data_IF_422306330796
#
_entry.id   IF_422306330796
#
_cell.length_a   1.000
_cell.length_b   1.000
_cell.length_c   1.000
_cell.angle_alpha   90.00
_cell.angle_beta   90.00
_cell.angle_gamma   90.00
#
_symmetry.space_group_name_H-M   'P 1'
#
loop_
_entity.id
_entity.type
_entity.pdbx_description
1 polymer ?
#
# COMPACT_ATOMS: atom_id res chain seq x y z
N UNK A 1 -19.74 -8.27 3.88
CA UNK A 1 -20.55 -8.94 4.73
C UNK A 1 -20.72 -10.74 4.37
N UNK A 2 -21.06 -10.70 3.19
CA UNK A 2 -21.59 -12.36 2.89
C UNK A 2 -20.26 -13.14 2.42
N UNK A 3 -18.65 -12.42 2.49
CA UNK A 3 -17.60 -13.24 2.42
C UNK A 3 -17.23 -13.61 3.78
N UNK A 4 -17.20 -12.49 4.74
CA UNK A 4 -17.09 -12.48 6.31
C UNK A 4 -17.20 -13.92 6.99
N UNK A 5 -18.74 -13.69 6.78
CA UNK A 5 -19.63 -15.24 7.32
C UNK A 5 -19.11 -16.53 6.59
N UNK A 6 -18.83 -16.97 5.77
CA UNK A 6 -18.08 -17.83 4.55
C UNK A 6 -16.99 -17.99 5.15
N UNK A 7 -16.21 -17.07 5.72
CA UNK A 7 -14.55 -17.59 6.02
C UNK A 7 -14.63 -18.39 7.96
N UNK A 8 -15.54 -17.25 8.52
CA UNK A 8 -15.83 -17.83 9.91
C UNK A 8 -16.45 -19.50 9.80
N UNK A 9 -17.58 -19.93 9.26
CA UNK A 9 -17.72 -21.56 8.65
C UNK A 9 -16.48 -22.29 8.26
N UNK A 10 -15.90 -21.75 7.89
CA UNK A 10 -14.68 -22.84 7.46
C UNK A 10 -13.66 -22.59 8.34
N UNK A 11 -13.63 -21.89 9.13
CA UNK A 11 -12.43 -21.73 10.33
C UNK A 11 -13.48 -22.24 11.37
N UNK A 12 -14.45 -22.65 12.01
CA UNK A 12 -15.25 -23.28 12.80
C UNK A 12 -14.97 -24.66 12.05
N UNK A 13 -15.09 -25.33 10.90
CA UNK A 13 -14.53 -26.48 10.58
C UNK A 13 -13.26 -27.15 10.50
N UNK A 14 -12.12 -25.98 10.48
CA UNK A 14 -11.11 -26.14 11.16
C UNK A 14 -11.09 -26.49 12.67
N UNK A 15 -11.64 -26.06 13.72
CA UNK A 15 -11.57 -26.30 14.85
C UNK A 15 -11.96 -26.95 15.73
N UNK A 16 -12.90 -28.09 14.46
CA UNK A 16 -13.45 -29.60 15.00
C UNK A 16 -14.42 -29.43 15.98
N UNK A 17 -15.65 -29.55 15.92
CA UNK A 17 -16.61 -30.05 16.86
C UNK A 17 -16.81 -31.57 16.00
N UNK A 18 -15.47 -32.36 15.99
CA UNK A 18 -15.61 -33.52 16.02
C UNK A 18 -14.45 -34.34 16.87
N UNK A 19 -15.02 -34.99 17.70
CA UNK A 19 -13.91 -35.79 18.50
C UNK A 19 -13.02 -36.70 17.61
N UNK A 20 -11.49 -36.35 17.07
CA UNK A 20 -10.41 -36.54 16.66
C UNK A 20 -9.25 -36.21 16.98
N UNK A 21 -8.86 -36.55 18.10
CA UNK A 21 -7.14 -35.78 18.52
C UNK A 21 -6.20 -36.25 17.12
N UNK A 22 -6.26 -34.88 17.03
CA UNK A 22 -4.65 -34.64 15.92
C UNK A 22 -3.25 -33.56 16.69
N UNK A 23 -2.76 -34.20 16.68
CA UNK A 23 -1.53 -33.31 17.41
C UNK A 23 -0.79 -32.22 16.26
N UNK A 24 -1.79 -30.89 16.10
CA UNK A 24 -1.29 -29.93 15.63
C UNK A 24 -1.73 -28.95 16.25
N UNK A 25 -1.17 -27.83 17.04
CA UNK A 25 -1.32 -26.54 17.23
C UNK A 25 -2.50 -25.95 16.23
N UNK A 26 -3.99 -25.74 16.98
CA UNK A 26 -4.75 -24.92 16.70
C UNK A 26 -4.81 -23.62 16.31
N UNK A 27 -4.70 -23.30 14.91
CA UNK A 27 -4.18 -21.87 14.38
C UNK A 27 -5.29 -21.25 14.82
N UNK A 28 -5.20 -20.05 15.95
CA UNK A 28 -6.26 -19.26 16.19
C UNK A 28 -6.77 -18.64 15.13
N UNK A 29 -8.12 -18.75 15.35
CA UNK A 29 -8.96 -17.74 14.04
C UNK A 29 -8.92 -16.62 14.02
N UNK A 30 -8.05 -15.78 14.60
CA UNK A 30 -8.04 -14.23 14.35
C UNK A 30 -6.66 -14.51 13.40
N UNK A 31 -5.63 -15.28 13.92
CA UNK A 31 -4.55 -15.38 13.15
C UNK A 31 -4.69 -15.83 12.16
N UNK A 32 -5.55 -16.70 11.65
CA UNK A 32 -5.86 -17.32 10.11
C UNK A 32 -6.18 -16.24 9.25
N UNK A 33 -7.51 -15.17 9.75
CA UNK A 33 -7.84 -14.01 9.54
C UNK A 33 -7.38 -13.08 9.20
N UNK A 34 -6.36 -12.69 9.64
CA UNK A 34 -5.02 -11.85 9.82
C UNK A 34 -4.12 -12.28 8.31
N UNK A 35 -4.07 -13.64 8.23
CA UNK A 35 -3.06 -13.68 7.28
C UNK A 35 -3.75 -14.05 5.35
N UNK A 36 -4.79 -14.28 5.70
CA UNK A 36 -5.96 -14.53 4.56
C UNK A 36 -6.15 -13.05 4.01
N UNK A 37 -6.54 -12.04 5.39
CA UNK A 37 -6.88 -10.50 4.56
C UNK A 37 -4.85 -10.20 3.64
N UNK A 38 -3.94 -10.06 4.44
CA UNK A 38 -2.98 -9.56 4.14
C UNK A 38 -2.47 -10.22 2.74
N UNK A 39 -2.92 -11.53 2.42
CA UNK A 39 -2.21 -12.06 1.38
C UNK A 39 -3.63 -11.61 -0.17
N UNK A 40 -4.86 -11.43 0.12
CA UNK A 40 -5.99 -10.93 -0.32
C UNK A 40 -5.59 -9.80 -1.19
N UNK A 41 -4.83 -9.17 0.62
CA UNK A 41 -4.52 -7.47 -0.17
C UNK A 41 -3.14 -7.63 -1.21
N UNK A 42 -2.65 -8.25 -0.92
CA UNK A 42 -1.05 -8.30 -1.64
C UNK A 42 -1.14 -9.08 -3.10
N UNK A 43 -2.23 -10.09 -3.13
CA UNK A 43 -2.59 -10.61 -4.54
C UNK A 43 -3.07 -9.47 -5.28
N UNK A 44 -3.96 -8.92 -4.65
CA UNK A 44 -4.69 -8.12 -5.25
C UNK A 44 -3.90 -6.91 -5.61
N UNK A 45 -3.10 -5.87 -4.80
CA UNK A 45 -2.40 -4.75 -5.12
C UNK A 45 -0.95 -5.03 -5.24
N UNK A 46 -0.38 -5.36 -4.98
CA UNK A 46 1.16 -5.91 -4.89
C UNK A 46 1.44 -4.96 -3.30
N UNK A 47 0.78 -4.89 -2.64
CA UNK A 47 1.45 -4.18 -1.51
C UNK A 47 0.86 -4.87 0.05
N UNK A 48 1.29 -4.68 1.00
CA UNK A 48 0.98 -5.00 2.20
C UNK A 48 -0.05 -3.45 3.11
N UNK A 49 -0.47 -4.15 4.06
CA UNK A 49 -0.83 -3.34 5.20
C UNK A 49 0.62 -3.33 6.07
N UNK A 50 0.55 -1.62 6.49
CA UNK A 50 1.18 -0.90 7.51
C UNK A 50 2.62 -0.81 6.57
N UNK A 51 3.19 -1.66 5.41
CA UNK A 51 3.95 -0.90 4.71
C UNK A 51 5.14 -1.68 5.24
N UNK A 52 5.63 -2.61 5.38
CA UNK A 52 6.81 -2.93 6.69
C UNK A 52 7.83 -2.93 5.91
N UNK A 53 9.23 -2.91 5.88
CA UNK A 53 10.05 -3.18 5.30
C UNK A 53 10.60 -3.87 4.60
N UNK A 54 10.96 -3.69 3.48
CA UNK A 54 10.66 -5.25 2.16
C UNK A 54 11.11 -6.10 2.89
N UNK A 55 12.75 -6.39 3.34
CA UNK A 55 12.86 -7.90 4.10
C UNK A 55 12.11 -8.65 5.03
N UNK A 56 10.90 -7.61 5.63
CA UNK A 56 10.20 -8.03 6.63
C UNK A 56 8.66 -8.28 5.80
N UNK A 57 8.37 -7.96 4.69
CA UNK A 57 7.42 -8.16 3.68
C UNK A 57 7.67 -9.30 3.14
N UNK A 58 8.73 -9.27 2.62
CA UNK A 58 9.01 -10.63 1.87
C UNK A 58 8.94 -12.08 2.47
N UNK A 59 9.01 -11.38 3.90
CA UNK A 59 9.51 -12.95 5.01
C UNK A 59 7.85 -12.95 4.87
N UNK A 60 6.88 -11.95 5.64
CA UNK A 60 5.48 -12.61 5.68
C UNK A 60 4.82 -12.75 4.51
N UNK A 61 4.88 -12.23 3.00
CA UNK A 61 4.28 -12.67 1.47
C UNK A 61 5.01 -14.25 1.83
N UNK A 62 5.94 -15.02 1.90
CA UNK A 62 6.14 -15.99 1.79
C UNK A 62 5.64 -16.91 2.57
N UNK A 63 5.77 -16.76 4.07
CA UNK A 63 5.33 -17.36 5.25
C UNK A 63 3.50 -17.45 5.15
N UNK A 64 2.79 -16.20 4.24
CA UNK A 64 1.48 -16.53 4.25
C UNK A 64 1.01 -17.57 2.74
N UNK A 65 1.86 -17.25 2.27
CA UNK A 65 1.66 -18.09 1.10
C UNK A 65 1.84 -19.57 1.61
N UNK A 66 2.45 -19.67 2.44
CA UNK A 66 3.20 -21.12 2.67
C UNK A 66 1.92 -22.15 3.48
N UNK A 67 1.05 -20.82 4.27
CA UNK A 67 0.31 -21.17 5.10
C UNK A 67 -1.01 -21.68 4.57
N UNK A 68 -1.37 -19.67 3.39
CA UNK A 68 -2.92 -20.63 2.69
C UNK A 68 -2.67 -22.09 2.24
N UNK A 69 -1.51 -22.16 1.55
CA UNK A 69 -1.25 -23.39 0.90
C UNK A 69 -1.71 -24.67 1.54
N UNK A 70 -0.93 -24.74 2.66
CA UNK A 70 -1.28 -26.00 4.05
C UNK A 70 -2.53 -26.34 4.00
N UNK A 71 -3.39 -24.90 4.33
CA UNK A 71 -4.60 -25.07 4.57
C UNK A 71 -5.42 -25.43 3.65
N UNK A 72 -5.06 -24.78 2.56
CA UNK A 72 -5.83 -25.57 1.13
C UNK A 72 -5.75 -26.93 0.66
N UNK A 73 -4.60 -27.27 1.02
CA UNK A 73 -4.24 -28.90 0.90
C UNK A 73 -4.99 -29.94 2.29
N UNK A 74 -5.09 -29.29 3.50
CA UNK A 74 -5.61 -29.91 4.43
C UNK A 74 -7.75 -29.84 4.20
N UNK A 75 -7.74 -28.79 3.12
CA UNK A 75 -9.12 -28.46 2.71
C UNK A 75 -9.40 -28.37 1.39
N UNK A 76 -9.78 -30.18 0.93
CA UNK A 76 -9.74 -30.31 -0.55
C UNK A 76 -10.69 -28.96 -1.45
N UNK A 77 -12.37 -28.79 0.04
CA UNK A 77 -13.33 -28.21 -0.67
C UNK A 77 -12.83 -26.73 -0.63
N UNK A 78 -11.35 -26.12 -0.23
CA UNK A 78 -11.32 -24.85 -0.12
C UNK A 78 -10.52 -24.31 -1.09
N UNK A 79 -10.11 -25.02 -2.06
CA UNK A 79 -9.74 -25.14 -3.45
C UNK A 79 -10.80 -24.01 -4.59
N UNK A 80 -11.79 -23.97 -4.30
CA UNK A 80 -12.52 -23.64 -4.71
C UNK A 80 -13.86 -22.43 -4.13
N UNK A 81 -13.00 -21.74 -3.28
CA UNK A 81 -13.61 -20.86 -1.98
C UNK A 81 -12.94 -19.78 -2.03
N UNK A 82 -12.94 -19.32 -0.71
CA UNK A 82 -12.20 -17.59 -0.91
C UNK A 82 -10.88 -17.73 -0.37
N UNK A 83 -10.13 -18.68 0.44
CA UNK A 83 -8.90 -19.18 0.64
C UNK A 83 -8.18 -19.64 -0.83
N UNK A 84 -9.02 -20.39 -1.18
CA UNK A 84 -8.10 -20.79 -2.72
C UNK A 84 -7.63 -20.11 -3.72
N UNK A 85 -8.63 -19.12 -3.79
CA UNK A 85 -8.76 -18.31 -4.78
C UNK A 85 -7.85 -17.00 -4.68
N UNK A 86 -7.85 -16.87 -2.86
CA UNK A 86 -6.69 -16.07 -2.05
C UNK A 86 -5.31 -16.32 -2.72
N UNK A 87 -5.02 -17.58 -2.08
CA UNK A 87 -3.73 -18.70 -2.74
C UNK A 87 -3.49 -18.22 -3.75
N UNK A 88 -3.86 -18.69 -5.04
CA UNK A 88 -4.02 -18.50 -6.80
C UNK A 88 -3.45 -17.16 -5.99
N UNK A 89 -4.35 -16.15 -6.09
CA UNK A 89 -3.88 -14.57 -6.63
C UNK A 89 -2.75 -14.13 -5.85
N UNK A 90 -2.21 -14.54 -4.90
CA UNK A 90 -0.94 -14.19 -3.78
C UNK A 90 0.01 -15.05 -4.86
N UNK A 91 -0.20 -16.34 -4.82
CA UNK A 91 1.09 -16.84 -5.65
C UNK A 91 1.29 -16.41 -7.37
N UNK A 92 0.26 -16.79 -8.02
CA UNK A 92 0.26 -15.76 -9.73
C UNK A 92 0.86 -14.63 -9.71
N UNK A 93 0.91 -13.65 -8.55
CA UNK A 93 1.46 -12.69 -8.43
C UNK A 93 2.94 -12.47 -7.43
N UNK A 94 3.32 -13.38 -6.93
CA UNK A 94 4.85 -13.72 -6.85
C UNK A 94 5.58 -14.48 -8.32
N UNK A 95 4.67 -15.23 -8.65
CA UNK A 95 5.36 -15.79 -9.77
C UNK A 95 5.36 -14.87 -10.84
N UNK A 96 5.36 -13.56 -11.12
CA UNK A 96 5.00 -12.63 -12.11
C UNK A 96 5.88 -11.56 -11.23
N UNK A 97 6.58 -11.35 -10.48
CA UNK A 97 7.33 -10.32 -9.41
C UNK A 97 8.79 -11.31 -9.73
N UNK A 98 8.68 -12.80 -9.76
CA UNK A 98 10.25 -13.49 -10.45
C UNK A 98 10.69 -13.04 -11.28
N UNK A 99 9.40 -12.39 -12.76
CA UNK A 99 10.23 -11.77 -14.08
C UNK A 99 10.46 -13.19 -14.97
N UNK A 100 9.87 -14.44 -14.71
CA UNK A 100 10.27 -15.63 -15.32
C UNK A 100 9.62 -17.00 -14.70
N UNK A 101 9.63 -17.83 -15.83
CA UNK A 101 8.42 -19.06 -15.71
C UNK A 101 6.77 -19.04 -16.25
N UNK A 102 6.12 -19.48 -15.52
CA UNK A 102 4.72 -19.21 -15.67
C UNK A 102 3.91 -18.95 -15.06
N UNK A 103 2.82 -18.69 -15.62
CA UNK A 103 0.79 -18.03 -14.45
C UNK A 103 -0.22 -18.77 -15.22
N UNK A 104 -0.94 -19.02 -14.35
CA UNK A 104 -1.99 -19.59 -14.53
C UNK A 104 -2.96 -18.51 -15.50
N UNK A 105 -3.46 -18.72 -16.71
CA UNK A 105 -4.50 -17.87 -17.28
C UNK A 105 -5.64 -17.19 -15.92
N UNK A 106 -6.62 -18.02 -15.06
CA UNK A 106 -7.42 -17.86 -13.70
C UNK A 106 -7.04 -16.31 -13.09
N UNK A 107 -5.53 -16.55 -12.67
CA UNK A 107 -5.32 -15.46 -11.98
C UNK A 107 -4.64 -14.28 -12.83
N UNK A 108 -4.23 -14.47 -14.31
CA UNK A 108 -4.16 -13.41 -15.01
C UNK A 108 -5.31 -12.88 -16.02
N UNK A 109 -6.40 -13.34 -16.03
CA UNK A 109 -7.60 -12.49 -16.40
C UNK A 109 -8.28 -11.47 -14.97
N UNK A 110 -7.93 -12.54 -13.90
CA UNK A 110 -8.41 -11.31 -12.68
C UNK A 110 -7.45 -10.07 -13.03
N UNK A 111 -6.65 -10.11 -12.45
CA UNK A 111 -5.20 -8.90 -13.15
C UNK A 111 -5.83 -8.06 -13.89
N UNK A 112 -5.88 -8.71 -15.40
CA UNK A 112 -6.23 -7.81 -16.39
C UNK A 112 -7.54 -7.41 -16.53
N UNK A 113 -8.55 -7.78 -15.49
CA UNK A 113 -9.62 -7.01 -15.74
C UNK A 113 -10.79 -8.07 -16.82
N UNK A 114 -10.20 -9.02 -17.25
CA UNK A 114 -11.19 -9.51 -17.96
C UNK A 114 -11.89 -11.19 -17.59
N UNK A 115 -12.50 -12.10 -18.09
CA UNK A 115 -13.27 -12.59 -18.10
C UNK A 115 -12.43 -13.82 -18.54
N UNK A 116 -12.66 -15.14 -17.39
CA UNK A 116 -11.62 -16.41 -17.94
C UNK A 116 -12.14 -16.58 -19.43
N UNK A 117 -12.93 -16.80 -19.85
CA UNK A 117 -13.02 -16.77 -21.24
C UNK A 117 -12.54 -16.01 -22.67
N UNK A 118 -12.58 -14.90 -21.83
CA UNK A 118 -11.60 -13.44 -22.55
C UNK A 118 -10.13 -13.85 -22.53
N UNK A 119 -9.82 -14.15 -21.45
CA UNK A 119 -8.51 -15.11 -21.13
C UNK A 119 -7.96 -16.27 -22.48
N UNK A 120 -8.98 -17.22 -22.28
CA UNK A 120 -8.69 -18.23 -23.21
C UNK A 120 -8.56 -17.89 -24.73
N UNK A 121 -9.56 -17.18 -25.33
CA UNK A 121 -9.48 -16.20 -26.55
C UNK A 121 -8.26 -15.51 -26.72
N UNK A 122 -7.73 -15.15 -26.03
CA UNK A 122 -6.23 -14.50 -25.99
C UNK A 122 -4.42 -15.43 -26.36
N UNK A 123 -5.47 -16.90 -25.57
CA UNK A 123 -4.68 -17.85 -25.46
C UNK A 123 -4.75 -18.53 -27.22
N UNK A 124 -5.80 -18.87 -27.99
CA UNK A 124 -6.02 -19.69 -28.89
C UNK A 124 -6.54 -18.80 -29.87
N UNK A 125 -6.79 -19.40 -30.93
CA UNK A 125 -7.07 -18.66 -32.40
C UNK A 125 -6.39 -18.25 -33.04
N UNK A 126 -6.59 -17.08 -34.22
CA UNK A 126 -6.11 -16.42 -35.41
C UNK A 126 -5.72 -14.83 -34.74
N UNK A 127 -6.11 -14.65 -33.50
CA UNK A 127 -5.69 -13.57 -33.07
C UNK A 127 -5.21 -13.55 -31.58
N UNK A 128 -4.69 -15.10 -31.03
CA UNK A 128 -3.75 -15.07 -29.53
C UNK A 128 -2.24 -13.90 -29.63
N UNK A 129 -2.83 -13.95 -28.38
CA UNK A 129 -1.32 -12.81 -28.06
C UNK A 129 -0.45 -13.41 -27.20
N UNK A 130 -1.15 -14.81 -26.55
CA UNK A 130 0.06 -15.67 -25.85
C UNK A 130 0.49 -16.84 -26.68
N UNK A 131 1.44 -17.49 -26.20
CA UNK A 131 2.00 -18.79 -26.36
C UNK A 131 1.92 -19.32 -25.57
N UNK A 132 0.81 -20.38 -25.14
CA UNK A 132 0.59 -21.27 -24.07
C UNK A 132 1.92 -22.02 -23.98
N UNK A 133 2.32 -22.41 -22.76
CA UNK A 133 3.26 -23.50 -22.50
C UNK A 133 2.50 -24.36 -21.42
N UNK A 134 2.12 -25.27 -21.47
CA UNK A 134 1.39 -26.63 -21.06
C UNK A 134 0.29 -25.84 -20.42
N UNK A 135 -0.62 -24.62 -20.83
CA UNK A 135 -1.82 -24.29 -20.63
C UNK A 135 -2.02 -22.92 -19.52
N UNK A 136 -0.34 -23.47 -19.23
CA UNK A 136 0.05 -21.66 -18.70
C UNK A 136 0.53 -20.13 -19.27
N UNK A 137 0.64 -19.27 -18.93
CA UNK A 137 1.43 -18.03 -19.69
C UNK A 137 2.71 -17.69 -19.08
N UNK A 138 3.78 -17.23 -20.08
CA UNK A 138 4.55 -17.12 -20.01
C UNK A 138 4.71 -15.69 -18.93
N UNK A 139 5.75 -15.40 -17.98
CA UNK A 139 6.05 -14.55 -17.31
C UNK A 139 6.48 -13.13 -18.05
N UNK A 140 7.02 -12.89 -18.64
CA UNK A 140 7.48 -11.99 -19.54
C UNK A 140 6.71 -11.76 -20.40
N UNK A 141 5.60 -12.45 -21.28
CA UNK A 141 4.04 -11.88 -21.68
C UNK A 141 2.81 -11.62 -21.04
N UNK A 142 2.68 -12.42 -19.93
CA UNK A 142 2.11 -11.77 -18.93
C UNK A 142 1.96 -10.51 -18.37
N UNK A 143 3.61 -10.26 -18.02
CA UNK A 143 3.80 -8.64 -17.81
C UNK A 143 3.63 -7.48 -18.51
N UNK A 144 4.30 -8.11 -20.27
CA UNK A 144 4.06 -6.92 -21.33
C UNK A 144 2.45 -6.40 -21.40
N UNK A 145 1.68 -8.05 -21.38
CA UNK A 145 0.13 -7.67 -21.78
C UNK A 145 -0.79 -7.01 -20.17
N UNK A 146 0.00 -6.50 -19.16
CA UNK A 146 -0.32 -6.15 -18.11
C UNK A 146 -0.17 -4.72 -17.73
N UNK A 147 0.91 -4.32 -18.79
CA UNK A 147 1.54 -2.85 -18.78
C UNK A 147 0.47 -1.77 -19.02
N UNK A 148 -0.82 -2.42 -19.78
CA UNK A 148 -1.31 -0.98 -20.46
C UNK A 148 -2.60 -1.08 -19.55
N UNK A 149 -2.91 -2.26 -18.31
CA UNK A 149 -4.02 -2.49 -17.67
C UNK A 149 -4.37 -1.73 -16.78
N UNK A 150 -5.42 -0.47 -16.93
CA UNK A 150 -6.23 -0.01 -15.27
C UNK A 150 -6.73 -0.46 -13.96
N UNK A 151 -6.64 -2.11 -14.59
CA UNK A 151 -6.80 -3.11 -13.07
C UNK A 151 -5.67 -3.72 -12.55
N UNK A 152 -4.44 -2.99 -13.24
CA UNK A 152 -2.80 -4.09 -12.78
C UNK A 152 -2.36 -2.44 -12.29
N UNK A 153 -1.62 -2.53 -10.95
CA UNK A 153 -1.07 -2.48 -9.95
C UNK A 153 0.12 -3.27 -9.83
N UNK A 154 1.93 -2.67 -10.28
CA UNK A 154 3.14 -3.31 -9.99
C UNK A 154 2.69 -3.33 -8.51
N UNK A 155 3.68 -4.28 -8.28
CA UNK A 155 4.42 -4.38 -6.16
C UNK A 155 4.99 -3.59 -5.67
N UNK A 156 4.94 -2.44 -4.90
CA UNK A 156 5.45 -1.80 -4.11
C UNK A 156 6.28 -1.95 -3.06
N UNK A 157 5.74 -3.16 -2.18
CA UNK A 157 6.34 -3.76 -1.11
C UNK A 157 7.93 -3.68 -1.16
N UNK A 158 8.67 -3.95 -2.67
CA UNK A 158 10.11 -3.77 -2.71
C UNK A 158 9.90 -2.67 -2.60
N UNK A 159 9.71 -1.24 -3.03
CA UNK A 159 9.97 -0.22 -2.85
C UNK A 159 10.50 0.32 -1.60
N UNK A 160 12.28 0.86 -1.52
CA UNK A 160 12.59 1.25 -0.32
C UNK A 160 11.49 2.38 -0.70
N UNK A 161 11.67 3.08 0.95
CA UNK A 161 10.57 4.27 0.63
C UNK A 161 11.93 5.06 0.74
N UNK A 162 10.80 6.44 -0.63
CA UNK A 162 12.11 6.96 -1.36
C UNK A 162 12.96 8.18 -0.09
N UNK A 163 14.15 7.70 -0.23
CA UNK A 163 14.90 8.28 1.33
C UNK A 163 15.04 9.61 1.74
N UNK A 164 14.43 10.40 0.83
CA UNK A 164 13.81 11.45 0.33
C UNK A 164 12.66 11.90 1.57
N UNK A 165 12.16 11.11 1.58
CA UNK A 165 10.77 11.08 1.73
C UNK A 165 10.73 10.78 3.92
N UNK A 166 11.63 10.04 4.18
CA UNK A 166 12.65 9.69 5.30
C UNK A 166 13.37 10.68 6.00
N UNK A 167 14.01 11.99 5.06
CA UNK A 167 14.53 12.84 5.71
C UNK A 167 13.87 13.67 6.62
N UNK A 168 14.03 13.61 8.00
CA UNK A 168 13.67 14.23 9.13
C UNK A 168 13.79 16.15 8.88
N UNK A 169 13.00 16.77 8.65
CA UNK A 169 12.88 18.52 8.56
C UNK A 169 13.01 18.72 9.76
N UNK A 170 13.28 20.21 10.08
CA UNK A 170 13.15 20.56 11.26
C UNK A 170 12.37 21.95 10.53
N UNK A 171 10.96 22.40 11.13
CA UNK A 171 10.89 23.22 11.02
C UNK A 171 10.47 23.98 12.04
N UNK A 172 10.04 25.51 11.81
CA UNK A 172 9.88 26.14 12.63
C UNK A 172 8.21 25.99 13.56
N UNK A 173 8.13 26.24 15.36
CA UNK A 173 6.93 25.70 15.52
C UNK A 173 6.26 27.22 16.48
N UNK A 174 5.20 27.41 16.44
CA UNK A 174 4.93 28.60 17.06
C UNK A 174 3.90 28.44 18.39
N UNK A 175 3.68 29.58 19.58
CA UNK A 175 3.58 28.59 21.16
C UNK A 175 2.29 28.22 20.85
N UNK A 176 1.21 28.49 20.01
CA UNK A 176 0.34 27.62 19.85
C UNK A 176 0.11 25.74 19.46
N UNK A 177 1.15 25.81 18.83
CA UNK A 177 1.56 24.18 18.28
C UNK A 177 1.83 24.18 16.84
N UNK A 178 1.34 25.45 16.30
CA UNK A 178 1.06 25.38 14.79
C UNK A 178 2.58 25.82 14.35
N UNK A 179 3.08 24.68 13.01
CA UNK A 179 4.32 24.79 12.40
C UNK A 179 4.10 25.64 10.91
N UNK A 180 5.46 25.77 10.33
CA UNK A 180 5.32 26.26 8.79
C UNK A 180 5.54 25.60 8.45
N UNK A 181 4.35 24.98 7.64
CA UNK A 181 3.85 24.01 6.48
C UNK A 181 3.83 24.56 5.20
N UNK A 182 3.80 23.74 4.42
CA UNK A 182 3.22 23.96 3.19
C UNK A 182 2.04 24.10 3.00
N UNK A 183 0.95 23.90 3.45
CA UNK A 183 -0.04 24.00 3.32
C UNK A 183 -0.50 25.64 3.86
N UNK A 184 0.31 26.32 3.79
CA UNK A 184 0.18 27.60 4.82
C UNK A 184 -0.01 28.28 3.32
N UNK A 185 0.69 28.12 2.30
CA UNK A 185 0.84 29.31 1.07
C UNK A 185 -0.45 30.09 0.32
N UNK A 186 -0.14 30.95 0.20
CA UNK A 186 -1.50 32.08 -0.67
C UNK A 186 -0.87 31.68 -1.87
N UNK A 187 -1.74 32.82 -3.02
CA UNK A 187 -1.77 32.75 -4.03
C UNK A 187 -0.29 33.35 -4.60
N UNK A 188 0.76 34.20 -4.02
CA UNK A 188 1.39 34.91 -3.81
C UNK A 188 2.34 33.88 -3.39
N UNK A 189 2.53 33.15 -2.95
CA UNK A 189 3.40 32.40 -1.91
C UNK A 189 3.70 32.51 0.14
N UNK A 190 4.75 32.40 0.04
CA UNK A 190 4.64 31.99 1.95
C UNK A 190 4.69 33.39 2.48
N UNK A 191 4.70 34.34 3.05
CA UNK A 191 4.68 35.64 3.62
C UNK A 191 5.64 34.90 5.13
N UNK A 192 6.56 35.32 5.38
CA UNK A 192 7.92 35.29 6.38
C UNK A 192 7.93 36.82 6.68
N UNK A 193 8.51 37.09 8.37
CA UNK A 193 9.27 38.02 8.19
C UNK A 193 8.33 38.97 9.44
N UNK A 194 8.80 39.97 10.01
CA UNK A 194 8.21 41.20 11.11
C UNK A 194 7.14 41.89 10.08
N UNK A 195 5.95 41.97 10.89
CA UNK A 195 5.15 43.06 10.15
C UNK A 195 5.81 44.34 9.61
N UNK A 196 5.28 44.63 8.46
CA UNK A 196 5.70 46.02 7.86
C UNK A 196 7.04 45.43 7.13
N UNK A 197 7.97 44.34 7.14
CA UNK A 197 8.64 43.93 6.26
C UNK A 197 8.28 42.17 6.17
N UNK A 198 7.31 41.89 5.91
CA UNK A 198 7.75 40.88 4.89
C UNK A 198 7.83 40.05 3.95
N UNK A 199 8.58 39.25 3.97
CA UNK A 199 9.07 38.83 2.14
C UNK A 199 7.90 37.88 1.94
N UNK A 200 7.79 37.82 0.80
CA UNK A 200 7.02 36.70 -0.26
C UNK A 200 7.58 35.81 -1.20
N UNK A 201 7.76 34.39 -0.67
CA UNK A 201 8.57 33.69 -0.87
C UNK A 201 7.47 32.52 -2.24
N UNK A 202 7.52 32.19 -3.17
CA UNK A 202 7.07 31.15 -4.04
C UNK A 202 6.90 29.89 -3.33
N UNK A 203 8.27 29.39 -3.08
CA UNK A 203 9.25 28.35 -2.84
C UNK A 203 8.84 28.28 -1.42
N UNK A 204 8.70 26.59 -0.89
CA UNK A 204 8.26 26.11 0.17
C UNK A 204 10.10 26.24 1.10
N UNK A 205 10.31 25.31 0.47
CA UNK A 205 12.10 24.99 1.11
C UNK A 205 13.00 26.39 1.04
N UNK A 206 12.58 27.19 0.00
CA UNK A 206 13.34 28.51 0.00
C UNK A 206 12.93 29.48 1.00
N UNK A 207 11.50 29.42 1.20
CA UNK A 207 10.85 30.46 2.67
C UNK A 207 11.13 29.56 3.90
N UNK A 208 11.85 28.29 3.66
CA UNK A 208 12.00 27.72 5.14
C UNK A 208 13.31 27.87 5.35
N UNK A 209 14.09 27.59 4.38
CA UNK A 209 15.38 27.88 4.20
C UNK A 209 15.88 29.73 4.87
N UNK A 210 15.52 30.64 4.44
CA UNK A 210 15.37 32.02 4.71
C UNK A 210 14.56 32.52 5.81
N UNK A 211 13.98 31.54 6.35
CA UNK A 211 13.10 32.07 7.70
C UNK A 211 13.96 31.48 8.83
N UNK A 212 14.88 30.27 8.56
CA UNK A 212 16.16 29.38 9.27
C UNK A 212 17.11 30.74 9.39
N UNK A 213 17.60 31.43 8.37
CA UNK A 213 18.70 32.80 8.87
C UNK A 213 18.09 33.92 9.32
N UNK A 214 16.59 34.14 10.27
CA UNK A 214 16.06 35.38 10.64
C UNK A 214 16.34 35.07 11.75
N UNK A 215 16.56 36.23 12.77
CA UNK A 215 16.67 35.96 13.84
C UNK A 215 15.73 35.48 14.81
N UNK A 216 14.37 35.42 14.36
CA UNK A 216 13.26 34.99 14.64
C UNK A 216 12.50 35.07 13.31
N UNK A 217 12.06 33.92 13.79
CA UNK A 217 11.44 33.36 12.49
C UNK A 217 9.74 33.72 12.47
N UNK A 218 9.13 34.25 11.66
CA UNK A 218 7.61 34.93 11.70
C UNK A 218 6.86 34.77 10.55
N UNK A 219 5.83 34.21 10.17
CA UNK A 219 4.98 33.84 9.11
C UNK A 219 3.67 33.66 9.69
N UNK A 220 2.97 34.00 8.19
CA UNK A 220 0.92 33.91 8.40
C UNK A 220 0.93 33.07 8.41
N UNK A 221 -0.52 32.82 9.38
CA UNK A 221 -1.59 31.83 9.36
C UNK A 221 -2.55 32.05 10.00
N UNK A 222 -4.04 31.11 8.72
CA UNK A 222 -4.87 31.35 9.69
C UNK A 222 -5.60 31.10 11.32
N UNK A 223 -6.30 32.05 12.38
CA UNK A 223 -6.97 31.50 13.03
C UNK A 223 -8.25 30.96 12.84
N UNK A 224 -8.73 30.15 14.37
CA UNK A 224 -9.92 29.66 14.21
C UNK A 224 -11.16 30.47 13.26
N UNK A 225 -11.36 31.71 13.11
CA UNK A 225 -12.33 32.61 12.79
C UNK A 225 -11.63 33.15 10.93
N UNK A 226 -10.81 31.93 10.62
CA UNK A 226 -10.60 32.28 9.38
C UNK A 226 -9.61 33.16 8.81
N UNK A 227 -9.14 34.44 9.96
CA UNK A 227 -8.22 35.32 9.66
C UNK A 227 -7.04 35.11 9.60
N UNK A 228 -6.26 35.67 8.63
CA UNK A 228 -4.90 35.51 8.44
C UNK A 228 -3.95 36.86 9.38
N UNK A 229 -3.20 36.10 10.70
CA UNK A 229 -2.39 36.25 11.87
C UNK A 229 -0.58 36.02 11.23
N UNK A 230 0.05 37.05 11.82
CA UNK A 230 1.68 36.80 12.05
C UNK A 230 2.15 35.80 13.52
N UNK A 231 2.46 34.96 13.36
CA UNK A 231 2.82 34.11 14.08
C UNK A 231 4.25 34.40 14.90
N UNK A 232 5.00 33.98 15.76
CA UNK A 232 6.37 34.29 15.75
C UNK A 232 7.24 32.43 16.39
N UNK A 233 8.29 31.96 15.78
CA UNK A 233 8.71 30.75 16.57
C UNK A 233 8.58 30.96 17.72
N UNK A 234 9.09 30.20 18.42
CA UNK A 234 9.02 30.02 19.91
C UNK A 234 9.98 28.66 19.79
N UNK A 235 9.81 27.69 18.82
CA UNK A 235 10.51 26.30 18.83
C UNK A 235 10.77 25.57 17.27
N UNK A 236 11.84 24.59 17.68
CA UNK A 236 11.45 23.43 15.90
C UNK A 236 10.80 22.51 16.43
N UNK A 237 9.74 21.54 15.32
CA UNK A 237 9.45 20.19 15.61
C UNK A 237 10.15 19.60 14.41
N UNK A 238 10.82 17.68 14.30
CA UNK A 238 11.43 17.18 14.10
C UNK A 238 9.73 17.08 13.15
N UNK A 239 9.75 16.60 11.73
CA UNK A 239 9.06 15.50 11.11
C UNK A 239 9.70 15.08 9.81
N UNK A 240 8.69 13.89 9.20
CA UNK A 240 9.54 13.54 7.66
C UNK A 240 8.67 14.48 6.81
N UNK A 241 9.43 14.57 5.44
CA UNK A 241 8.82 15.41 4.51
C UNK A 241 7.11 15.25 4.00
N UNK A 242 6.98 13.62 4.38
CA UNK A 242 5.87 13.01 3.73
C UNK A 242 4.75 13.73 5.18
N UNK A 243 4.95 13.66 6.55
CA UNK A 243 4.14 14.36 7.83
C UNK A 243 4.35 15.79 7.35
N UNK A 244 4.97 16.18 6.88
CA UNK A 244 5.15 17.65 6.64
C UNK A 244 3.94 17.99 5.37
N UNK A 245 4.11 17.42 4.61
CA UNK A 245 2.72 17.45 3.78
C UNK A 245 1.57 16.97 3.67
N UNK A 246 1.27 16.46 4.78
CA UNK A 246 0.56 15.79 4.91
C UNK A 246 -0.47 16.68 5.99
N UNK A 247 0.16 17.68 6.74
CA UNK A 247 0.02 18.69 7.65
C UNK A 247 -1.17 19.40 7.20
N UNK A 248 -1.79 19.39 8.45
CA UNK A 248 -3.50 20.66 8.00
C UNK A 248 -3.16 21.13 9.39
N UNK A 249 -3.59 22.57 9.24
CA UNK A 249 -4.16 23.61 10.36
C UNK A 249 -5.19 23.05 11.12
N UNK A 250 -4.94 22.18 12.27
CA UNK A 250 -6.33 22.01 13.42
C UNK A 250 -7.15 23.81 13.27
N UNK A 251 -8.31 24.10 12.53
CA UNK A 251 -9.10 25.03 12.81
C UNK A 251 -10.10 25.14 13.96
#
# INVERSE_FOLDING_TARGET
>A
MATITRLESLVDLLNGTSTAERHGTPIRDEAFLSVAEAMAFYGRYGALAGMPEPGQAANQISEGIETLSRLVELLPDAKTTSPGEILALASARRQLESGSGVVAPAALAKFGGVSLGRMHNLMTGQGALFQPVDGAIAVPQALAWLEDRSSWWPSIWMNEPDEASQVEIEVPEAADGTIFAPCLKRRAGYMIGPKGSEEVIPDYDDALARMRQMDKGRWRRPNAAGNWGIVSQVGTRRMTRAALEAWRINA
#
